data_IF_212611845369
#
_entry.id   IF_212611845369
#
_cell.length_a   1.000
_cell.length_b   1.000
_cell.length_c   1.000
_cell.angle_alpha   90.00
_cell.angle_beta   90.00
_cell.angle_gamma   90.00
#
_symmetry.space_group_name_H-M   'P 1'
#
loop_
_entity.id
_entity.type
_entity.pdbx_description
1 polymer ?
#
# COMPACT_ATOMS: atom_id res chain seq x y z
N UNK A 1 -11.31 -5.98 -54.70
CA UNK A 1 -11.73 -6.32 -53.56
C UNK A 1 -11.23 -5.79 -52.49
N UNK A 2 -10.65 -4.86 -51.76
CA UNK A 2 -10.12 -4.68 -50.51
C UNK A 2 -10.65 -3.69 -50.70
N UNK A 3 -10.91 -2.78 -49.48
CA UNK A 3 -10.17 -2.53 -47.99
C UNK A 3 -11.46 -2.55 -46.44
N UNK A 4 -10.68 -2.86 -45.40
CA UNK A 4 -10.03 -1.72 -45.17
C UNK A 4 -9.66 -2.27 -43.67
N UNK A 5 -8.07 -2.36 -43.05
CA UNK A 5 -7.52 -2.09 -41.79
C UNK A 5 -8.02 -0.59 -40.91
N UNK A 6 -8.47 -0.82 -40.06
CA UNK A 6 -8.42 -0.10 -38.56
C UNK A 6 -7.08 0.17 -37.97
N UNK A 7 -5.99 1.47 -38.38
CA UNK A 7 -5.58 1.70 -37.68
C UNK A 7 -5.38 2.59 -36.94
N UNK A 8 -6.15 2.56 -35.97
CA UNK A 8 -6.15 4.20 -35.38
C UNK A 8 -4.65 4.35 -34.58
N UNK A 9 -3.57 5.58 -35.00
CA UNK A 9 -2.48 5.88 -34.59
C UNK A 9 -3.03 6.41 -32.74
N UNK A 10 -3.83 6.63 -32.34
CA UNK A 10 -3.99 6.95 -31.15
C UNK A 10 -3.77 6.08 -30.05
N UNK A 11 -4.16 4.49 -30.35
CA UNK A 11 -3.49 3.97 -29.31
C UNK A 11 -2.09 3.48 -28.83
N UNK A 12 -1.08 3.88 -30.10
CA UNK A 12 0.30 3.53 -30.09
C UNK A 12 1.01 4.80 -29.38
N UNK A 13 0.42 5.73 -28.10
CA UNK A 13 1.50 7.04 -27.60
C UNK A 13 1.57 6.13 -26.32
N UNK A 14 1.40 5.27 -25.51
CA UNK A 14 1.45 4.63 -24.39
C UNK A 14 2.59 3.97 -23.26
N UNK A 15 3.42 4.16 -23.66
CA UNK A 15 5.03 3.76 -23.01
C UNK A 15 5.33 5.39 -22.58
N UNK A 16 4.66 6.05 -21.59
CA UNK A 16 5.51 7.22 -20.92
C UNK A 16 6.29 7.09 -19.49
N UNK A 17 5.84 6.03 -19.06
CA UNK A 17 6.58 4.89 -18.13
C UNK A 17 8.31 4.54 -17.87
N UNK A 18 8.53 3.83 -19.06
CA UNK A 18 9.98 3.34 -19.50
C UNK A 18 11.34 4.55 -19.47
N UNK A 19 10.65 6.03 -20.13
CA UNK A 19 11.50 6.96 -20.28
C UNK A 19 11.87 7.76 -19.31
N UNK A 20 11.05 7.51 -18.09
CA UNK A 20 11.22 8.41 -17.04
C UNK A 20 12.09 7.72 -15.68
N UNK A 21 12.05 6.95 -15.58
CA UNK A 21 12.93 6.02 -14.66
C UNK A 21 14.02 6.79 -14.66
N UNK A 22 14.62 6.49 -16.51
CA UNK A 22 16.52 7.29 -16.09
C UNK A 22 16.17 8.52 -15.88
N UNK A 23 15.24 9.51 -15.78
CA UNK A 23 15.31 11.06 -14.84
C UNK A 23 15.70 10.74 -13.69
N UNK A 24 15.30 9.46 -12.55
CA UNK A 24 15.66 9.28 -11.44
C UNK A 24 17.29 8.73 -11.15
N UNK A 25 18.03 8.68 -12.75
CA UNK A 25 19.32 8.52 -12.25
C UNK A 25 19.99 9.66 -12.78
N UNK A 26 21.03 10.57 -11.76
CA UNK A 26 21.86 11.48 -12.17
C UNK A 26 22.84 11.03 -13.08
N UNK A 27 23.03 11.44 -14.51
CA UNK A 27 23.76 10.96 -15.35
C UNK A 27 25.08 10.89 -14.94
N UNK A 28 25.16 9.72 -14.25
CA UNK A 28 26.69 8.98 -13.95
C UNK A 28 26.55 7.79 -14.77
N UNK A 29 27.08 7.43 -15.49
CA UNK A 29 27.68 6.35 -16.31
C UNK A 29 28.21 5.43 -15.14
N UNK A 30 27.96 4.62 -13.89
CA UNK A 30 28.75 3.72 -13.47
C UNK A 30 28.98 3.95 -12.23
N UNK A 31 28.32 5.16 -11.54
CA UNK A 31 27.91 5.46 -10.30
C UNK A 31 27.03 4.81 -9.23
N UNK A 32 27.36 4.69 -8.01
CA UNK A 32 26.17 4.57 -6.84
C UNK A 32 25.74 5.75 -6.54
N UNK A 33 24.35 5.69 -6.31
CA UNK A 33 23.28 7.04 -5.49
C UNK A 33 22.58 6.72 -4.79
N UNK A 34 22.60 7.63 -3.96
CA UNK A 34 21.66 7.65 -2.47
C UNK A 34 20.51 8.05 -3.08
N UNK A 35 19.19 7.78 -2.86
CA UNK A 35 17.92 8.27 -3.07
C UNK A 35 16.38 8.04 -1.89
N UNK A 36 16.37 8.61 -1.68
CA UNK A 36 15.16 9.18 -0.71
C UNK A 36 13.57 8.40 -1.77
N UNK A 37 13.05 7.37 -1.96
CA UNK A 37 12.64 7.07 -2.34
C UNK A 37 10.70 6.61 -2.02
N UNK A 38 10.82 7.21 -0.95
CA UNK A 38 9.42 7.52 -0.11
C UNK A 38 8.44 8.39 -1.34
N UNK A 39 9.20 9.93 -1.51
CA UNK A 39 8.27 10.54 -2.06
C UNK A 39 8.22 10.30 -3.59
N UNK A 40 9.33 9.58 -4.10
CA UNK A 40 8.84 8.86 -5.38
C UNK A 40 7.75 7.96 -5.62
N UNK A 41 7.78 6.90 -4.80
CA UNK A 41 6.99 5.76 -4.82
C UNK A 41 5.22 6.79 -4.46
N UNK A 42 5.36 7.54 -3.30
CA UNK A 42 3.91 8.70 -2.95
C UNK A 42 3.37 8.70 -4.29
N UNK A 43 4.47 9.57 -5.46
CA UNK A 43 3.62 10.44 -6.41
C UNK A 43 3.58 9.36 -7.89
N UNK A 44 4.64 8.12 -7.89
CA UNK A 44 4.00 7.26 -8.72
C UNK A 44 2.92 6.28 -8.36
N UNK A 45 2.73 6.11 -7.36
CA UNK A 45 1.48 5.48 -6.66
C UNK A 45 0.02 6.59 -7.05
N UNK A 46 0.23 7.51 -6.25
CA UNK A 46 -0.57 8.51 -6.91
C UNK A 46 -0.98 8.75 -8.03
N UNK A 47 -0.27 8.81 -9.19
CA UNK A 47 -0.44 8.78 -10.57
C UNK A 47 -1.32 7.77 -11.02
N UNK A 48 -0.46 6.64 -10.97
CA UNK A 48 -1.50 4.94 -11.58
C UNK A 48 -3.09 4.91 -10.75
N UNK A 49 -3.16 5.31 -9.72
CA UNK A 49 -4.33 5.50 -8.79
C UNK A 49 -5.10 6.29 -9.49
N UNK A 50 -4.67 7.62 -9.70
CA UNK A 50 -5.03 8.88 -11.00
C UNK A 50 -5.59 8.15 -12.12
N UNK A 51 -4.75 7.45 -13.20
CA UNK A 51 -5.31 7.18 -14.14
C UNK A 51 -5.54 6.21 -14.11
N UNK A 52 -6.07 4.72 -13.47
CA UNK A 52 -6.53 3.39 -13.49
C UNK A 52 -7.71 4.08 -13.05
N UNK A 53 -7.61 4.53 -11.57
CA UNK A 53 -8.96 4.85 -10.93
C UNK A 53 -9.70 5.89 -11.46
N UNK A 54 -9.37 7.01 -11.79
CA UNK A 54 -10.13 8.36 -12.70
C UNK A 54 -9.85 8.56 -13.79
N UNK A 55 -8.96 7.73 -14.58
CA UNK A 55 -8.92 8.35 -15.94
C UNK A 55 -7.90 9.87 -15.85
N UNK A 56 -7.37 10.22 -14.59
CA UNK A 56 -6.85 11.49 -14.34
C UNK A 56 -5.35 10.98 -14.16
N UNK A 57 -4.39 11.94 -14.83
CA UNK A 57 -2.92 12.23 -14.65
C UNK A 57 -2.61 13.34 -13.73
N UNK A 58 -2.31 13.01 -12.57
CA UNK A 58 -1.95 14.25 -11.79
C UNK A 58 -0.57 14.66 -12.25
N UNK A 59 0.20 14.26 -13.23
CA UNK A 59 1.58 14.90 -13.40
C UNK A 59 2.16 15.28 -12.15
N UNK A 60 2.27 14.28 -11.21
CA UNK A 60 2.67 14.60 -9.85
C UNK A 60 4.39 13.75 -9.51
N UNK A 61 5.08 13.25 -10.63
CA UNK A 61 6.25 13.27 -11.19
C UNK A 61 7.19 14.87 -11.74
N UNK A 62 6.10 15.48 -12.87
CA UNK A 62 6.73 16.62 -13.17
C UNK A 62 6.82 17.86 -12.39
N UNK A 63 5.64 17.62 -11.15
CA UNK A 63 5.51 18.59 -9.93
C UNK A 63 6.73 18.61 -9.34
N UNK A 64 7.77 17.19 -9.48
CA UNK A 64 8.50 17.33 -8.39
C UNK A 64 9.37 18.91 -8.01
N UNK A 65 9.25 19.84 -6.96
CA UNK A 65 9.95 21.07 -7.22
C UNK A 65 9.29 22.35 -7.59
N UNK A 66 7.85 22.00 -7.75
CA UNK A 66 6.94 23.15 -8.58
C UNK A 66 5.59 22.83 -7.66
N UNK A 67 4.93 23.97 -7.65
CA UNK A 67 3.75 24.00 -6.77
C UNK A 67 2.91 22.82 -7.37
N UNK A 68 2.98 21.56 -6.27
CA UNK A 68 1.57 20.98 -6.48
C UNK A 68 0.59 21.52 -7.00
N UNK A 69 -0.12 21.02 -8.21
CA UNK A 69 -1.70 21.44 -8.43
C UNK A 69 -2.50 21.30 -7.25
N UNK A 70 -3.51 22.69 -7.26
CA UNK A 70 -3.98 22.94 -6.25
C UNK A 70 -4.84 21.31 -5.59
N UNK A 71 -5.51 20.61 -6.38
CA UNK A 71 -5.73 18.80 -5.90
C UNK A 71 -4.73 17.94 -5.04
N UNK A 72 -3.32 18.47 -5.29
CA UNK A 72 -2.63 17.50 -4.61
C UNK A 72 -2.10 18.43 -2.97
N UNK A 73 -2.28 19.76 -3.61
CA UNK A 73 -2.06 20.58 -1.96
C UNK A 73 -3.28 20.12 -1.19
N UNK A 74 -4.64 20.37 -1.42
CA UNK A 74 -5.67 20.10 -0.68
C UNK A 74 -5.68 18.40 -0.25
N UNK A 75 -5.31 17.47 -0.87
CA UNK A 75 -5.01 16.18 -0.35
C UNK A 75 -3.58 15.85 0.72
N UNK A 76 -2.51 16.83 0.46
CA UNK A 76 -1.99 16.80 1.53
C UNK A 76 -2.19 17.47 2.77
N UNK A 77 -3.40 18.48 2.58
CA UNK A 77 -3.99 19.20 4.23
C UNK A 77 -4.96 17.71 4.37
N UNK A 78 -5.82 16.93 3.84
CA UNK A 78 -6.74 16.12 4.32
C UNK A 78 -5.41 14.96 4.78
N UNK A 79 -4.64 14.95 4.63
CA UNK A 79 -3.83 13.89 5.09
C UNK A 79 -2.56 14.19 6.51
N UNK A 80 -2.02 15.65 6.25
CA UNK A 80 -1.30 15.80 7.49
C UNK A 80 -2.42 16.82 8.56
N UNK A 81 -2.81 15.96 9.09
CA UNK A 81 -4.07 16.14 10.20
C UNK A 81 -2.77 16.90 11.38
N UNK A 82 -3.29 17.83 12.47
CA UNK A 82 -2.17 18.70 12.90
C UNK A 82 -1.81 17.51 14.11
N UNK A 83 -0.59 16.98 14.19
CA UNK A 83 0.38 16.65 15.32
C UNK A 83 -0.25 15.26 15.57
N UNK A 84 0.19 14.44 15.51
CA UNK A 84 0.40 13.23 15.75
C UNK A 84 -0.19 12.82 17.52
N UNK A 85 0.88 13.88 18.60
CA UNK A 85 0.52 14.09 20.14
C UNK A 85 -0.89 14.59 20.16
N UNK A 86 -1.47 15.69 19.52
CA UNK A 86 -3.28 16.03 19.57
C UNK A 86 -4.07 15.08 19.08
N UNK A 87 -3.89 14.31 18.45
CA UNK A 87 -4.68 12.63 17.78
C UNK A 87 -4.36 11.91 18.71
N UNK A 88 -3.40 11.32 20.05
CA UNK A 88 -2.96 11.18 21.12
C UNK A 88 -4.10 11.25 22.10
N UNK A 89 -4.01 12.72 22.39
CA UNK A 89 -4.23 13.48 23.75
C UNK A 89 -6.16 13.39 23.30
N UNK A 90 -6.48 13.84 21.83
CA UNK A 90 -8.01 13.54 21.49
C UNK A 90 -8.20 12.45 21.85
N UNK A 91 -7.61 11.23 21.66
CA UNK A 91 -8.55 9.94 21.54
C UNK A 91 -8.37 9.56 23.17
N UNK A 92 -8.17 10.47 24.31
CA UNK A 92 -7.69 9.84 25.59
C UNK A 92 -8.49 10.41 25.92
N UNK A 93 -8.74 11.80 25.40
CA UNK A 93 -10.07 13.03 26.13
C UNK A 93 -11.54 11.99 25.71
N UNK A 94 -11.60 12.13 24.52
CA UNK A 94 -12.69 11.15 23.72
C UNK A 94 -12.78 9.87 24.59
N UNK A 95 -12.20 8.99 25.53
CA UNK A 95 -12.02 7.56 26.12
C UNK A 95 -12.53 8.78 27.66
N UNK A 96 -12.50 9.72 27.93
CA UNK A 96 -12.48 10.40 29.09
C UNK A 96 -13.94 10.94 29.21
N UNK A 97 -14.14 11.49 28.27
CA UNK A 97 -15.90 12.42 27.91
C UNK A 97 -16.28 11.93 26.05
N UNK A 98 -17.03 10.83 26.37
CA UNK A 98 -17.67 10.46 25.29
C UNK A 98 -18.30 11.34 24.32
N UNK A 99 -18.97 12.28 25.09
CA UNK A 99 -19.61 13.73 24.28
C UNK A 99 -18.65 14.32 23.73
N UNK A 100 -16.70 14.09 23.47
CA UNK A 100 -16.37 14.80 22.80
C UNK A 100 -15.98 14.17 21.25
N UNK A 101 -16.48 12.74 21.23
CA UNK A 101 -16.51 12.32 19.76
C UNK A 101 -17.26 12.90 18.69
N UNK A 102 -18.28 13.39 19.45
CA UNK A 102 -19.32 14.68 18.44
C UNK A 102 -18.63 15.85 17.69
N UNK A 103 -17.52 16.38 18.31
CA UNK A 103 -16.37 17.38 18.24
C UNK A 103 -15.22 17.05 17.35
N UNK A 104 -15.64 15.92 16.35
CA UNK A 104 -14.58 16.01 15.39
C UNK A 104 -14.75 17.02 13.82
N UNK A 105 -14.70 17.75 14.21
CA UNK A 105 -14.54 19.30 12.74
C UNK A 105 -14.00 19.25 12.12
N UNK A 106 -12.48 18.61 12.43
CA UNK A 106 -11.08 18.90 11.16
C UNK A 106 -11.43 17.97 10.13
N UNK A 107 -11.61 16.69 10.65
CA UNK A 107 -12.12 15.63 9.61
C UNK A 107 -12.70 15.90 8.89
N UNK A 108 -14.07 16.23 9.30
CA UNK A 108 -15.28 16.87 8.33
C UNK A 108 -14.90 17.86 7.52
N UNK A 109 -14.04 19.16 7.95
CA UNK A 109 -13.35 20.04 7.23
C UNK A 109 -12.56 19.49 6.21
N UNK A 110 -12.21 18.81 6.13
CA UNK A 110 -10.44 18.37 4.88
C UNK A 110 -11.95 17.03 4.26
N UNK A 111 -13.05 16.36 4.80
CA UNK A 111 -13.55 15.59 4.18
C UNK A 111 -14.57 16.39 3.00
N UNK A 112 -14.98 17.60 3.69
CA UNK A 112 -15.94 18.68 2.64
C UNK A 112 -14.87 19.39 1.07
N UNK A 113 -13.58 19.76 2.00
CA UNK A 113 -12.32 20.45 0.74
C UNK A 113 -12.56 19.06 -0.54
N UNK A 114 -11.91 17.68 0.38
CA UNK A 114 -11.88 16.47 -1.06
C UNK A 114 -13.13 16.31 -1.70
N UNK A 115 -14.76 16.42 -1.28
CA UNK A 115 -16.03 16.23 -1.24
C UNK A 115 -15.88 17.45 -2.73
N UNK A 116 -15.27 18.63 -2.52
CA UNK A 116 -15.41 20.11 -3.40
C UNK A 116 -14.68 19.11 -4.41
N UNK A 117 -13.64 18.71 -4.71
CA UNK A 117 -12.99 18.75 -5.44
C UNK A 117 -12.98 17.15 -6.03
N UNK A 118 -13.58 16.24 -5.63
CA UNK A 118 -13.79 14.82 -6.16
C UNK A 118 -14.89 15.13 -7.31
N UNK A 119 -15.50 16.60 -6.66
CA UNK A 119 -16.94 16.73 -7.58
C UNK A 119 -16.41 16.97 -9.55
N UNK A 120 -14.73 17.77 -9.33
CA UNK A 120 -14.18 18.13 -10.39
C UNK A 120 -13.83 17.26 -11.55
N UNK A 121 -13.36 15.93 -10.04
CA UNK A 121 -13.13 14.41 -11.51
C UNK A 121 -13.66 13.92 -11.96
N UNK A 122 -15.31 14.06 -10.85
CA UNK A 122 -16.64 13.42 -11.21
C UNK A 122 -17.40 14.36 -12.50
N UNK A 123 -17.20 15.36 -13.02
CA UNK A 123 -17.76 16.01 -14.12
C UNK A 123 -17.43 15.68 -15.33
N UNK A 124 -16.51 14.66 -15.23
CA UNK A 124 -16.29 14.05 -16.83
C UNK A 124 -17.30 13.47 -17.01
N UNK A 125 -16.93 12.62 -18.39
CA UNK A 125 -18.36 12.02 -18.76
C UNK A 125 -18.02 10.23 -18.32
N UNK A 126 -18.88 10.27 -16.89
CA UNK A 126 -18.87 8.77 -15.86
C UNK A 126 -19.21 7.82 -16.58
N UNK A 127 -19.74 7.68 -17.90
CA UNK A 127 -20.57 6.35 -18.40
C UNK A 127 -19.57 5.56 -19.67
N UNK A 128 -18.62 6.60 -20.04
CA UNK A 128 -17.91 5.66 -21.35
C UNK A 128 -16.24 4.92 -20.80
N UNK A 129 -15.98 5.47 -19.50
CA UNK A 129 -14.95 5.09 -19.39
C UNK A 129 -14.58 3.85 -18.65
N UNK A 130 -13.56 2.97 -18.64
CA UNK A 130 -13.29 1.06 -18.29
C UNK A 130 -12.28 1.85 -16.75
N UNK A 131 -12.54 2.96 -16.42
CA UNK A 131 -11.64 3.33 -14.73
C UNK A 131 -12.78 2.66 -13.81
N UNK A 132 -12.31 2.46 -12.16
CA UNK A 132 -12.65 2.54 -11.06
C UNK A 132 -14.08 3.25 -10.68
N UNK A 133 -13.89 4.19 -11.38
CA UNK A 133 -14.84 5.19 -10.77
C UNK A 133 -16.14 5.09 -12.13
N UNK A 134 -16.07 4.99 -13.47
CA UNK A 134 -17.14 4.50 -14.26
C UNK A 134 -17.40 3.00 -14.04
N UNK A 135 -17.12 2.07 -13.68
CA UNK A 135 -17.16 0.82 -13.29
C UNK A 135 -17.97 1.24 -12.07
N UNK A 136 -17.44 1.98 -11.21
CA UNK A 136 -18.86 2.20 -9.67
C UNK A 136 -19.49 2.66 -10.29
N UNK A 137 -20.35 3.52 -11.32
CA UNK A 137 -21.15 4.26 -11.93
C UNK A 137 -22.08 3.10 -12.66
N UNK A 138 -21.38 2.44 -13.58
CA UNK A 138 -21.96 1.62 -14.14
C UNK A 138 -22.63 0.27 -13.20
N UNK A 139 -22.25 0.14 -12.25
CA UNK A 139 -22.76 -0.82 -11.29
C UNK A 139 -23.82 -0.71 -10.49
N UNK A 140 -23.73 0.93 -9.79
CA UNK A 140 -24.75 1.51 -9.50
C UNK A 140 -25.91 1.95 -10.21
N UNK A 141 -25.77 1.78 -11.21
CA UNK A 141 -26.76 1.89 -12.20
C UNK A 141 -27.40 0.48 -12.88
N UNK A 142 -26.90 -0.22 -12.23
CA UNK A 142 -27.30 -1.69 -13.02
C UNK A 142 -28.67 -1.94 -12.50
N UNK A 143 -29.55 -2.66 -13.50
CA UNK A 143 -30.78 -3.46 -13.20
C UNK A 143 -30.83 -4.19 -11.64
N UNK A 144 -29.95 -4.88 -11.77
CA UNK A 144 -29.62 -6.21 -10.42
C UNK A 144 -29.88 -5.12 -9.08
N UNK A 145 -29.18 -4.19 -9.09
CA UNK A 145 -29.39 -3.52 -7.88
C UNK A 145 -30.48 -3.15 -7.42
N UNK A 146 -30.90 -3.02 -6.12
CA UNK A 146 -32.05 -2.96 -5.53
C UNK A 146 -32.06 -1.37 -5.59
N UNK A 147 -32.95 -0.49 -5.09
CA UNK A 147 -32.78 0.99 -5.16
C UNK A 147 -32.75 1.47 -3.89
N UNK A 148 -32.74 0.77 -2.51
CA UNK A 148 -32.22 0.24 -1.20
C UNK A 148 -30.65 0.87 -0.98
N UNK A 149 -30.15 -0.11 -2.19
CA UNK A 149 -28.45 -0.26 -2.28
C UNK A 149 -28.11 0.33 -3.33
N UNK A 150 -28.89 1.27 -4.19
CA UNK A 150 -28.14 2.57 -4.69
C UNK A 150 -27.64 3.73 -4.13
N UNK A 151 -26.08 3.78 -4.26
CA UNK A 151 -25.52 5.14 -3.91
C UNK A 151 -25.93 6.59 -4.55
N UNK A 152 -26.29 7.48 -3.68
CA UNK A 152 -26.11 8.66 -4.27
C UNK A 152 -25.41 9.09 -4.59
N UNK A 153 -25.51 9.98 -5.70
CA UNK A 153 -24.17 11.14 -6.34
C UNK A 153 -22.88 11.36 -5.57
N UNK A 154 -23.53 12.03 -4.35
CA UNK A 154 -22.70 12.75 -3.13
C UNK A 154 -21.89 11.10 -2.69
N UNK A 155 -22.54 10.14 -2.47
CA UNK A 155 -21.90 9.08 -1.98
C UNK A 155 -20.80 8.47 -2.97
N UNK A 156 -21.39 8.16 -4.30
CA UNK A 156 -20.30 7.51 -4.94
C UNK A 156 -19.15 8.84 -5.37
N UNK A 157 -19.25 9.91 -5.38
CA UNK A 157 -18.26 11.11 -5.00
C UNK A 157 -17.40 10.72 -4.19
N UNK A 158 -17.98 10.33 -2.63
CA UNK A 158 -17.19 10.39 -1.74
C UNK A 158 -16.15 9.22 -1.67
N UNK A 159 -16.56 8.53 -2.61
CA UNK A 159 -15.72 7.15 -3.07
C UNK A 159 -14.47 7.35 -3.26
N UNK A 160 -14.29 8.61 -4.33
CA UNK A 160 -13.23 9.12 -4.58
C UNK A 160 -11.37 9.31 -4.08
N UNK A 161 -11.40 10.12 -2.70
CA UNK A 161 -10.69 10.55 -2.11
C UNK A 161 -10.81 9.34 -1.06
N UNK A 162 -11.45 8.28 -0.66
CA UNK A 162 -11.01 7.31 -0.09
C UNK A 162 -10.43 6.02 -0.93
N UNK A 163 -10.35 5.92 -1.93
CA UNK A 163 -9.58 5.08 -2.65
C UNK A 163 -8.06 5.71 -3.17
N UNK A 164 -8.08 7.25 -3.30
CA UNK A 164 -6.86 7.76 -3.80
C UNK A 164 -6.40 7.41 -2.91
N UNK A 165 -6.48 7.78 -1.15
CA UNK A 165 -6.16 7.42 -0.14
C UNK A 165 -5.30 5.60 0.45
N UNK A 166 -6.47 5.43 -0.34
CA UNK A 166 -6.58 3.69 0.69
C UNK A 166 -5.22 3.15 -0.43
N UNK A 167 -5.38 3.42 -1.87
CA UNK A 167 -4.91 2.98 -2.95
C UNK A 167 -3.18 3.51 -3.42
N UNK A 168 -3.05 4.61 -2.93
CA UNK A 168 -1.72 5.28 -3.07
C UNK A 168 -0.73 4.86 -1.77
N UNK A 169 -1.22 5.55 -0.63
CA UNK A 169 -0.13 5.54 0.53
C UNK A 169 0.07 3.97 0.59
N UNK A 170 -0.32 3.24 0.98
CA UNK A 170 -0.07 1.78 1.52
C UNK A 170 0.85 1.30 0.56
N UNK A 171 0.20 1.20 -1.02
CA UNK A 171 1.00 0.87 -1.83
C UNK A 171 2.79 1.48 -1.54
N UNK A 172 2.35 2.76 -1.81
CA UNK A 172 4.20 3.32 -1.74
C UNK A 172 4.87 2.80 -0.22
N UNK A 173 4.47 2.48 0.68
CA UNK A 173 5.09 1.66 1.98
C UNK A 173 5.45 0.59 2.00
N UNK A 174 4.44 -0.67 0.74
CA UNK A 174 5.21 -1.66 0.61
C UNK A 174 6.02 -1.76 -0.42
N UNK A 175 6.03 -0.76 -1.36
CA UNK A 175 7.18 -0.95 -2.24
C UNK A 175 8.85 -0.26 -1.76
N UNK A 176 8.74 0.84 -0.48
CA UNK A 176 9.56 0.85 0.53
C UNK A 176 10.14 -0.38 1.17
N UNK A 177 9.33 -0.72 1.70
CA UNK A 177 9.37 -2.17 2.48
C UNK A 177 9.84 -2.99 1.91
N UNK A 178 9.44 -3.38 0.49
CA UNK A 178 9.96 -4.43 -0.68
C UNK A 178 11.73 -3.87 -0.84
N UNK A 179 11.76 -2.80 -1.21
CA UNK A 179 13.15 -2.60 -1.60
C UNK A 179 14.30 -2.71 0.05
N UNK A 180 13.89 -1.95 0.96
CA UNK A 180 14.60 -2.10 2.07
C UNK A 180 14.70 -3.59 2.11
N UNK A 181 14.14 -5.01 2.72
CA UNK A 181 14.28 -6.00 2.67
C UNK A 181 15.14 -6.14 1.33
N UNK A 182 15.21 -6.27 -0.02
CA UNK A 182 16.11 -6.79 -0.83
C UNK A 182 17.21 -5.91 -0.92
N UNK A 183 17.22 -4.87 -0.39
CA UNK A 183 18.77 -4.44 -0.40
C UNK A 183 19.55 -5.06 0.65
N UNK A 184 18.73 -5.14 1.55
CA UNK A 184 19.89 -6.37 3.03
C UNK A 184 19.63 -8.02 2.41
N UNK A 185 19.32 -8.24 1.52
CA UNK A 185 19.63 -9.66 0.86
C UNK A 185 19.35 -9.69 -0.45
N UNK A 186 20.75 -9.36 -1.12
CA UNK A 186 21.23 -9.24 -2.19
C UNK A 186 21.52 -10.33 -2.92
N UNK A 187 21.76 -11.19 -2.22
CA UNK A 187 21.08 -13.09 -2.75
C UNK A 187 19.56 -13.28 -3.53
N UNK A 188 18.62 -13.23 -2.60
CA UNK A 188 17.39 -13.19 -2.87
C UNK A 188 17.28 -11.85 -3.88
N UNK A 189 18.09 -10.52 -4.21
CA UNK A 189 17.44 -10.02 -4.97
C UNK A 189 18.35 -10.43 -6.15
N UNK A 190 18.97 -10.88 -6.44
CA UNK A 190 19.85 -11.27 -7.66
C UNK A 190 19.29 -12.61 -8.58
N UNK A 191 18.51 -13.28 -7.17
CA UNK A 191 17.83 -14.57 -7.89
C UNK A 191 16.42 -14.15 -8.60
N UNK A 192 16.12 -13.21 -7.17
CA UNK A 192 14.92 -11.89 -8.10
C UNK A 192 15.02 -11.72 -9.48
N UNK A 193 16.32 -11.20 -10.12
CA UNK A 193 16.52 -10.63 -10.45
C UNK A 193 16.32 -11.40 -12.19
N UNK A 194 17.37 -12.53 -12.04
CA UNK A 194 17.42 -13.61 -12.80
C UNK A 194 15.70 -14.18 -13.28
N UNK A 195 14.93 -14.33 -12.51
CA UNK A 195 13.71 -14.36 -12.95
C UNK A 195 12.94 -13.51 -13.89
N UNK A 196 13.23 -12.28 -13.45
CA UNK A 196 12.76 -10.97 -13.91
C UNK A 196 12.92 -10.66 -15.07
N UNK A 197 14.64 -11.03 -15.59
CA UNK A 197 14.76 -11.06 -16.68
C UNK A 197 14.88 -12.47 -17.62
N UNK A 198 13.67 -13.44 -17.60
CA UNK A 198 13.58 -14.12 -18.52
C UNK A 198 12.30 -13.60 -19.41
N UNK A 199 11.54 -12.92 -18.90
CA UNK A 199 10.59 -11.76 -19.67
C UNK A 199 11.20 -11.05 -20.57
N UNK A 200 11.21 -10.88 -21.68
CA UNK A 200 12.30 -10.64 -23.27
C UNK A 200 11.48 -8.85 -23.36
N UNK A 201 10.66 -8.59 -22.61
CA UNK A 201 10.11 -6.89 -23.13
C UNK A 201 10.37 -6.34 -21.63
N UNK A 202 10.28 -5.17 -21.64
CA UNK A 202 10.33 -3.85 -20.60
C UNK A 202 8.92 -3.98 -20.19
N UNK A 203 7.52 -4.37 -21.31
CA UNK A 203 6.80 -3.85 -21.42
C UNK A 203 5.78 -5.39 -21.06
N UNK A 204 5.88 -5.66 -19.96
CA UNK A 204 4.84 -7.24 -19.65
C UNK A 204 3.49 -7.03 -19.12
N UNK A 205 2.79 -8.04 -19.91
CA UNK A 205 1.67 -8.63 -19.40
C UNK A 205 1.27 -8.72 -17.82
N UNK A 206 0.10 -8.15 -17.20
CA UNK A 206 0.20 -9.00 -15.86
C UNK A 206 -0.30 -10.51 -15.95
N UNK A 207 -0.38 -11.12 -16.71
CA UNK A 207 -0.31 -12.46 -16.94
C UNK A 207 1.06 -13.64 -16.87
N UNK A 208 2.10 -12.62 -17.36
CA UNK A 208 3.30 -13.14 -17.41
C UNK A 208 4.06 -12.69 -16.05
N UNK A 209 3.66 -11.29 -15.99
CA UNK A 209 4.19 -10.80 -14.50
C UNK A 209 3.56 -12.18 -13.11
N UNK A 210 2.14 -12.45 -12.92
CA UNK A 210 1.71 -13.27 -12.40
C UNK A 210 2.38 -14.66 -12.69
N UNK A 211 2.77 -15.02 -13.65
CA UNK A 211 3.78 -16.44 -14.05
C UNK A 211 5.08 -16.64 -13.32
N UNK A 212 5.52 -15.64 -12.62
CA UNK A 212 6.72 -15.49 -12.04
C UNK A 212 6.42 -16.03 -10.27
N UNK A 213 7.03 -17.51 -10.19
CA UNK A 213 6.31 -17.20 -8.80
C UNK A 213 7.72 -17.31 -7.57
N UNK A 214 8.64 -17.01 -8.28
CA UNK A 214 9.60 -16.57 -6.94
C UNK A 214 9.54 -14.91 -6.63
N UNK A 215 8.89 -14.30 -7.39
CA UNK A 215 8.35 -12.76 -7.78
C UNK A 215 7.48 -12.83 -6.60
N UNK A 216 6.37 -13.73 -6.94
CA UNK A 216 5.10 -13.60 -5.95
C UNK A 216 5.54 -13.98 -4.40
N UNK A 217 6.55 -14.77 -4.69
CA UNK A 217 6.96 -15.62 -3.28
C UNK A 217 8.02 -14.50 -2.36
N UNK A 218 8.44 -13.51 -2.93
CA UNK A 218 9.12 -12.21 -2.52
C UNK A 218 8.05 -11.00 -2.31
N UNK A 219 7.18 -10.89 -2.81
CA UNK A 219 5.90 -10.04 -2.38
C UNK A 219 5.27 -10.26 -1.34
N UNK A 220 4.66 -11.77 -1.11
CA UNK A 220 4.10 -12.09 0.12
C UNK A 220 4.74 -12.60 0.81
N UNK A 221 6.30 -12.83 1.15
CA UNK A 221 7.28 -12.25 2.55
C UNK A 221 7.59 -11.28 2.77
N UNK A 222 7.80 -10.36 1.93
CA UNK A 222 7.80 -8.61 2.00
C UNK A 222 6.15 -8.07 2.75
N UNK A 223 5.93 -8.37 2.62
CA UNK A 223 3.76 -8.27 2.96
C UNK A 223 3.91 -8.81 4.38
N UNK A 224 4.45 -9.70 4.33
CA UNK A 224 4.17 -10.58 5.37
C UNK A 224 4.99 -10.12 6.67
N UNK A 225 6.06 -9.87 6.58
CA UNK A 225 7.03 -9.30 7.67
C UNK A 225 6.61 -7.68 7.85
N UNK A 226 6.40 -7.15 6.61
CA UNK A 226 6.41 -5.47 7.05
C UNK A 226 4.89 -4.87 6.02
N UNK A 227 3.69 -5.60 6.77
CA UNK A 227 2.71 -5.07 6.69
C UNK A 227 2.64 -3.91 6.66
N UNK A 228 1.78 -2.48 5.27
CA UNK A 228 1.88 -1.30 5.55
C UNK A 228 0.94 -0.77 6.70
N UNK A 229 -0.17 -1.97 7.03
CA UNK A 229 -1.46 -1.62 8.07
C UNK A 229 -0.54 -2.49 9.08
N UNK A 230 -0.16 -2.29 10.11
CA UNK A 230 0.48 -3.15 11.03
C UNK A 230 -1.01 -3.85 11.79
N UNK A 231 -1.92 -3.05 12.01
CA UNK A 231 -2.95 -3.63 12.70
C UNK A 231 -4.44 -2.97 12.58
N UNK A 232 -5.57 -3.82 12.56
CA UNK A 232 -7.01 -3.20 12.46
C UNK A 232 -7.83 -3.30 13.53
N UNK A 233 -9.04 -2.73 13.63
CA UNK A 233 -9.87 -2.58 14.57
C UNK A 233 -11.00 -3.17 14.11
N UNK A 234 -11.99 -3.52 15.25
CA UNK A 234 -13.44 -4.13 15.44
C UNK A 234 -13.89 -3.36 16.24
N UNK A 235 -15.36 -3.49 16.08
CA UNK A 235 -16.18 -3.31 17.66
C UNK A 235 -17.30 -4.02 17.52
N UNK A 236 -17.30 -4.80 18.76
CA UNK A 236 -18.59 -5.88 18.92
C UNK A 236 -20.19 -4.92 18.95
N UNK A 237 -20.82 -5.16 17.94
CA UNK A 237 -22.15 -4.27 17.68
C UNK A 237 -23.13 -5.46 18.83
N UNK A 238 -22.60 -6.68 19.30
CA UNK A 238 -23.74 -6.93 20.65
C UNK A 238 -22.59 -7.81 21.56
N UNK A 239 -23.70 -8.38 22.80
CA UNK A 239 -22.72 -9.19 23.56
C UNK A 239 -22.71 -10.32 22.68
N UNK A 240 -20.58 -11.17 22.88
CA UNK A 240 -20.61 -12.39 22.15
C UNK A 240 -19.86 -12.62 23.12
N UNK A 241 -19.09 -14.28 22.68
CA UNK A 241 -18.28 -14.83 23.67
C UNK A 241 -17.39 -15.78 22.41
N UNK A 242 -15.94 -14.89 22.12
CA UNK A 242 -15.32 -15.58 21.49
C UNK A 242 -14.70 -16.71 21.89
N UNK A 243 -14.45 -18.01 21.57
CA UNK A 243 -13.74 -19.73 21.57
C UNK A 243 -12.44 -19.40 21.36
N UNK A 244 -12.04 -19.58 21.94
CA UNK A 244 -10.12 -19.79 22.05
C UNK A 244 -9.97 -21.16 21.32
N UNK A 245 -8.78 -21.37 20.73
CA UNK A 245 -7.72 -22.19 20.31
C UNK A 245 -7.26 -22.70 21.15
N UNK A 246 -6.36 -21.92 22.10
CA UNK A 246 -6.19 -22.71 23.70
C UNK A 246 -6.68 -21.43 24.04
N UNK A 247 -6.38 -22.44 25.55
CA UNK A 247 -6.96 -21.53 26.92
C UNK A 247 -5.54 -20.53 27.20
N UNK A 248 -6.16 -19.49 27.92
CA UNK A 248 -5.08 -18.41 28.34
C UNK A 248 -5.30 -18.72 29.98
N UNK A 249 -4.40 -17.98 30.32
CA UNK A 249 -4.67 -17.87 32.16
C UNK A 249 -4.37 -15.98 32.36
N UNK A 250 -4.94 -16.33 33.05
CA UNK A 250 -5.16 -14.28 33.46
C UNK A 250 -4.22 -14.28 34.70
N UNK A 251 -4.45 -13.10 35.04
CA UNK A 251 -3.48 -12.56 36.10
C UNK A 251 -3.79 -13.08 37.84
N UNK A 252 -4.73 -13.76 37.89
CA UNK A 252 -5.28 -14.72 39.25
C UNK A 252 -5.04 -15.88 38.79
N UNK A 253 -4.54 -16.42 37.69
CA UNK A 253 -4.29 -17.97 37.83
C UNK A 253 -5.32 -18.90 37.34
N UNK A 254 -6.64 -17.89 36.45
CA UNK A 254 -7.26 -19.23 36.04
C UNK A 254 -7.26 -18.85 34.62
N UNK A 255 -7.39 -20.30 34.23
CA UNK A 255 -7.63 -21.05 32.79
C UNK A 255 -8.82 -20.39 32.33
N UNK A 256 -8.77 -20.05 30.88
CA UNK A 256 -10.11 -19.60 30.36
C UNK A 256 -10.13 -20.41 29.21
N UNK A 257 -11.06 -20.79 28.73
CA UNK A 257 -11.53 -21.33 26.85
C UNK A 257 -11.85 -20.67 26.03
N UNK A 258 -12.52 -19.53 26.57
CA UNK A 258 -13.67 -18.44 26.16
C UNK A 258 -13.52 -17.42 26.48
N UNK A 259 -13.34 -15.90 25.80
CA UNK A 259 -13.47 -14.94 26.04
C UNK A 259 -14.79 -13.78 25.62
N UNK A 260 -15.31 -13.64 26.67
CA UNK A 260 -16.48 -12.47 26.92
C UNK A 260 -16.35 -11.30 26.23
N UNK A 261 -16.85 -11.02 25.04
CA UNK A 261 -16.91 -9.72 24.24
C UNK A 261 -18.65 -8.86 24.56
N UNK A 262 -18.12 -7.78 25.46
CA UNK A 262 -19.34 -7.17 25.90
C UNK A 262 -19.49 -6.31 24.04
N UNK A 263 -20.63 -5.61 24.33
CA UNK A 263 -21.07 -4.50 23.03
C UNK A 263 -20.52 -3.37 23.37
N UNK A 264 -19.63 -3.25 22.02
CA UNK A 264 -19.05 -1.68 22.36
C UNK A 264 -17.22 -2.28 22.03
N UNK A 265 -17.31 -3.27 22.58
CA UNK A 265 -15.74 -3.51 22.38
C UNK A 265 -15.36 -2.99 21.52
N UNK A 266 -14.24 -2.56 21.19
CA UNK A 266 -13.00 -2.50 20.51
C UNK A 266 -12.01 -3.53 20.26
N UNK A 267 -11.81 -4.20 19.04
CA UNK A 267 -10.90 -5.34 19.26
C UNK A 267 -9.83 -5.09 18.39
N UNK A 268 -8.51 -5.18 18.66
CA UNK A 268 -7.34 -5.14 18.04
C UNK A 268 -7.18 -6.52 17.26
N UNK A 269 -7.05 -6.02 16.47
CA UNK A 269 -6.20 -7.26 15.56
C UNK A 269 -4.64 -7.18 15.38
N UNK A 270 -3.52 -7.56 15.42
CA UNK A 270 -2.25 -7.21 15.13
C UNK A 270 -1.58 -8.23 14.08
N UNK A 271 -1.98 -7.66 13.12
CA UNK A 271 -1.90 -8.00 11.93
C UNK A 271 -0.18 -8.28 11.53
N UNK A 272 0.65 -7.62 12.20
CA UNK A 272 2.09 -7.93 12.41
C UNK A 272 2.57 -9.15 12.87
N UNK A 273 1.49 -9.03 14.28
CA UNK A 273 1.51 -10.29 15.30
C UNK A 273 1.44 -11.40 14.88
N UNK A 274 0.22 -11.80 13.94
CA UNK A 274 -0.29 -13.30 13.44
C UNK A 274 1.01 -13.43 12.51
N UNK A 275 0.82 -12.19 11.52
CA UNK A 275 2.34 -12.43 10.53
C UNK A 275 3.46 -12.99 10.77
N UNK A 276 4.26 -13.07 12.09
CA UNK A 276 5.06 -13.26 12.66
C UNK A 276 5.30 -14.20 14.42
N UNK A 277 4.22 -14.19 13.93
CA UNK A 277 3.82 -15.73 15.54
C UNK A 277 4.86 -16.76 14.80
N UNK A 278 5.91 -16.98 15.61
CA UNK A 278 6.54 -18.23 16.08
C UNK A 278 5.86 -19.51 16.08
N UNK A 279 4.85 -19.60 16.87
CA UNK A 279 4.13 -20.59 16.82
C UNK A 279 2.77 -21.31 15.55
N UNK A 280 3.01 -20.28 14.73
CA UNK A 280 2.42 -20.02 12.98
C UNK A 280 3.29 -20.40 12.17
N UNK A 281 4.04 -19.82 12.38
CA UNK A 281 5.23 -19.76 11.00
C UNK A 281 6.96 -19.87 11.27
N UNK A 282 6.77 -20.68 12.26
CA UNK A 282 8.01 -21.11 12.61
C UNK A 282 9.14 -20.53 13.76
N UNK A 283 10.06 -20.93 14.06
CA UNK A 283 11.27 -20.25 15.08
C UNK A 283 11.87 -18.92 13.96
N UNK A 284 11.98 -19.33 12.71
CA UNK A 284 12.32 -18.51 11.94
C UNK A 284 11.40 -17.06 11.09
N UNK A 285 10.54 -17.37 11.83
CA UNK A 285 9.15 -16.25 11.83
C UNK A 285 9.55 -14.58 11.42
N UNK A 286 10.76 -14.87 12.06
CA UNK A 286 11.14 -13.07 11.93
C UNK A 286 12.31 -12.92 10.82
N UNK A 287 12.62 -13.82 10.15
CA UNK A 287 13.80 -14.18 8.66
C UNK A 287 13.26 -13.79 7.65
N UNK A 288 13.57 -12.87 6.63
CA UNK A 288 12.91 -12.85 5.67
C UNK A 288 13.60 -13.98 4.46
N UNK A 289 12.59 -14.59 4.46
CA UNK A 289 12.95 -15.98 3.55
C UNK A 289 11.72 -16.17 2.22
N UNK A 290 11.89 -15.80 1.05
CA UNK A 290 10.88 -16.00 -0.10
C UNK A 290 10.50 -17.92 -0.27
N UNK A 291 11.44 -18.47 -0.15
CA UNK A 291 11.48 -19.72 -0.02
C UNK A 291 10.45 -20.85 0.89
N UNK A 292 10.14 -19.98 1.66
CA UNK A 292 8.89 -20.85 2.97
C UNK A 292 7.90 -20.60 1.99
N UNK A 293 7.10 -19.85 1.06
CA UNK A 293 6.36 -20.07 0.18
C UNK A 293 6.43 -21.11 -0.75
N UNK A 294 7.01 -21.99 -0.58
CA UNK A 294 7.20 -23.57 -1.23
C UNK A 294 6.75 -24.35 0.17
N UNK A 295 6.88 -24.20 0.75
CA UNK A 295 6.21 -25.06 2.01
C UNK A 295 6.46 -24.68 3.28
N UNK A 296 4.71 -24.20 3.78
CA UNK A 296 4.23 -23.61 4.92
C UNK A 296 4.20 -24.53 5.89
N UNK A 297 4.40 -24.06 6.99
CA UNK A 297 3.87 -24.87 8.58
C UNK A 297 2.77 -24.97 8.34
N UNK A 298 2.08 -26.15 8.63
CA UNK A 298 0.49 -26.77 8.75
C UNK A 298 -0.37 -25.34 9.42
N UNK A 299 0.19 -24.85 10.45
CA UNK A 299 -0.89 -23.81 11.31
C UNK A 299 -0.86 -22.68 10.43
N UNK A 300 -0.26 -22.16 9.46
CA UNK A 300 -0.15 -21.20 8.27
C UNK A 300 -1.95 -21.38 7.79
N UNK A 301 -2.25 -22.70 7.40
CA UNK A 301 -3.49 -23.02 7.11
C UNK A 301 -4.65 -22.84 7.78
N UNK A 302 -4.41 -22.15 9.11
CA UNK A 302 -5.33 -21.78 9.67
C UNK A 302 -5.78 -20.20 9.63
N UNK A 303 -5.04 -19.66 9.10
CA UNK A 303 -4.91 -17.75 8.85
C UNK A 303 -5.97 -17.58 7.78
N UNK A 304 -7.09 -17.09 8.06
CA UNK A 304 -7.87 -16.62 7.17
C UNK A 304 -7.60 -15.67 5.99
N UNK A 305 -6.58 -15.34 6.30
CA UNK A 305 -6.34 -13.81 5.05
C UNK A 305 -6.32 -14.44 3.72
N UNK A 306 -7.09 -13.31 2.90
CA UNK A 306 -7.58 -13.36 1.80
C UNK A 306 -6.41 -13.49 0.38
N UNK A 307 -5.11 -13.51 1.17
CA UNK A 307 -3.96 -13.57 0.09
C UNK A 307 -2.90 -14.31 0.94
N UNK A 308 -2.51 -15.95 0.59
CA UNK A 308 -1.09 -16.03 0.91
C UNK A 308 -1.84 -16.48 2.50
N UNK A 309 -2.83 -16.67 3.08
CA UNK A 309 -2.60 -17.00 4.55
C UNK A 309 -2.22 -16.45 5.86
N UNK A 310 -2.06 -14.97 4.84
CA UNK A 310 -1.26 -14.13 5.70
C UNK A 310 -2.40 -12.72 6.32
N UNK A 311 -2.45 -12.00 7.16
CA UNK A 311 -3.70 -10.96 7.32
C UNK A 311 -3.19 -9.27 6.73
N UNK A 312 -2.19 -9.00 5.93
CA UNK A 312 -2.05 -7.85 5.52
C UNK A 312 -3.09 -7.37 4.79
N UNK A 313 -3.49 -8.15 4.06
CA UNK A 313 -5.06 -8.00 3.33
C UNK A 313 -6.30 -8.14 3.96
N UNK A 314 -6.34 -8.83 5.18
CA UNK A 314 -7.37 -9.32 6.56
C UNK A 314 -8.30 -10.12 5.55
N UNK A 315 -9.50 -10.19 5.81
CA UNK A 315 -10.19 -11.20 5.67
C UNK A 315 -11.75 -11.22 6.22
N UNK A 316 -12.13 -11.82 5.04
CA UNK A 316 -13.96 -11.62 5.60
C UNK A 316 -14.47 -10.41 4.35
N UNK A 317 -15.26 -9.74 5.19
CA UNK A 317 -16.35 -8.66 4.54
C UNK A 317 -15.81 -7.25 4.48
N UNK A 318 -14.48 -7.13 5.19
CA UNK A 318 -13.87 -5.72 4.73
C UNK A 318 -12.42 -6.34 4.92
N UNK A 319 -11.87 -7.29 4.30
CA UNK A 319 -10.86 -7.67 4.04
C UNK A 319 -10.39 -6.48 2.39
N UNK A 320 -9.87 -6.53 2.44
CA UNK A 320 -8.23 -5.28 0.99
C UNK A 320 -9.42 -5.27 0.13
N UNK A 321 -10.18 -4.43 -0.70
CA UNK A 321 -10.92 -4.66 -1.94
C UNK A 321 -10.21 -4.44 -2.99
N UNK A 322 -8.76 -4.02 -2.59
CA UNK A 322 -7.61 -3.34 -3.89
C UNK A 322 -6.57 -4.21 -3.78
N UNK A 323 -6.65 -5.32 -3.14
CA UNK A 323 -5.60 -6.47 -2.93
C UNK A 323 -4.47 -6.25 -3.85
N UNK A 324 -5.32 -6.95 -5.65
CA UNK A 324 -4.97 -7.44 -6.51
C UNK A 324 -4.48 -5.87 -7.62
N UNK A 325 -5.10 -5.27 -6.92
CA UNK A 325 -5.05 -3.88 -7.59
C UNK A 325 -3.12 -3.53 -7.34
N UNK A 326 -3.37 -3.43 -5.60
CA UNK A 326 -1.92 -3.17 -4.86
C UNK A 326 -0.84 -4.54 -5.25
N UNK A 327 -1.13 -5.19 -5.12
CA UNK A 327 0.36 -6.69 -5.67
C UNK A 327 0.17 -6.47 -7.21
N UNK A 328 -0.54 -5.90 -8.39
CA UNK A 328 -0.07 -6.12 -9.70
C UNK A 328 0.19 -4.72 -9.53
N UNK A 329 0.38 -3.30 -9.24
CA UNK A 329 0.62 -2.19 -9.07
C UNK A 329 2.53 -2.64 -8.54
N UNK A 330 2.71 -2.81 -7.18
CA UNK A 330 3.90 -3.66 -6.81
C UNK A 330 4.72 -4.70 -7.96
N UNK A 331 3.89 -5.47 -8.47
CA UNK A 331 5.03 -6.36 -9.43
C UNK A 331 5.53 -5.46 -10.87
N UNK A 332 4.75 -4.31 -11.19
CA UNK A 332 4.74 -3.46 -12.53
C UNK A 332 6.06 -2.62 -12.26
N UNK A 333 5.93 -1.69 -10.78
CA UNK A 333 6.74 -1.28 -10.50
C UNK A 333 8.51 -1.95 -10.39
N UNK A 334 8.27 -2.48 -9.47
CA UNK A 334 9.55 -3.66 -9.22
C UNK A 334 9.90 -4.71 -9.73
N UNK A 335 9.14 -4.98 -10.99
CA UNK A 335 9.78 -5.76 -12.42
C UNK A 335 11.14 -4.65 -13.12
N UNK A 336 10.22 -3.18 -13.11
CA UNK A 336 10.97 -2.63 -13.65
C UNK A 336 12.46 -1.93 -13.30
N UNK A 337 12.39 -1.64 -11.75
CA UNK A 337 13.24 -1.29 -11.04
C UNK A 337 14.60 -1.86 -10.75
N UNK A 338 13.82 -3.66 -10.17
CA UNK A 338 15.28 -4.43 -10.05
C UNK A 338 15.64 -5.25 -11.66
N UNK A 339 15.11 -5.10 -12.66
CA UNK A 339 16.11 -4.95 -13.73
C UNK A 339 16.70 -3.91 -14.43
N UNK A 340 16.40 -2.59 -13.86
CA UNK A 340 17.17 -1.24 -14.57
C UNK A 340 18.46 -1.48 -12.91
N UNK A 341 18.55 -1.56 -11.86
CA UNK A 341 18.98 -1.38 -11.15
C UNK A 341 19.36 -2.22 -9.89
N UNK A 342 20.52 -2.40 -8.95
CA UNK A 342 20.69 -3.18 -8.05
C UNK A 342 20.45 -2.03 -6.72
N UNK A 343 19.89 -2.44 -5.50
CA UNK A 343 19.50 -1.66 -4.53
C UNK A 343 20.20 -2.15 -3.57
N UNK A 344 20.92 -1.02 -2.43
CA UNK A 344 21.75 -1.40 -1.55
C UNK A 344 21.52 -0.64 -0.35
N UNK A 345 21.76 -1.47 1.28
CA UNK A 345 20.80 -1.06 1.85
C UNK A 345 22.05 0.25 2.41
N UNK A 346 21.50 1.47 3.09
CA UNK A 346 21.52 2.43 3.25
C UNK A 346 22.60 2.42 4.69
N UNK A 347 23.62 3.20 4.86
CA UNK A 347 25.08 2.56 6.28
C UNK A 347 24.24 3.06 7.20
N UNK A 348 22.78 4.18 7.09
CA UNK A 348 21.84 4.35 7.79
C UNK A 348 20.67 3.41 8.57
N UNK A 349 20.59 2.96 10.36
CA UNK A 349 19.97 2.01 10.48
C UNK A 349 18.46 2.74 9.63
N UNK A 350 17.31 1.53 9.74
CA UNK A 350 15.95 1.68 9.11
C UNK A 350 14.98 1.48 10.52
N UNK A 351 14.18 1.46 10.61
CA UNK A 351 13.00 1.72 11.68
C UNK A 351 11.45 1.87 11.27
N UNK A 352 10.93 1.14 11.65
CA UNK A 352 9.38 1.39 11.65
C UNK A 352 8.97 2.42 12.21
N UNK A 353 8.13 3.56 11.50
CA UNK A 353 7.54 4.33 12.40
C UNK A 353 5.74 4.52 11.68
N UNK A 354 5.27 4.08 12.41
CA UNK A 354 3.57 4.42 12.72
C UNK A 354 3.36 5.56 12.62
N UNK A 355 2.77 5.90 11.80
CA UNK A 355 1.80 7.51 11.20
C UNK A 355 1.01 7.32 10.88
N UNK A 356 -0.14 7.97 11.25
CA UNK A 356 -1.56 7.72 10.20
C UNK A 356 -1.77 5.91 10.11
N UNK A 357 -2.09 5.05 11.23
CA UNK A 357 -2.00 3.85 11.07
C UNK A 357 -0.96 3.00 10.33
N UNK A 358 -0.14 3.80 9.36
CA UNK A 358 1.10 2.98 8.45
C UNK A 358 2.63 3.01 9.06
N UNK A 359 2.70 2.06 9.20
CA UNK A 359 3.97 1.70 9.32
C UNK A 359 5.21 1.71 8.58
N UNK A 360 5.68 2.66 7.95
CA UNK A 360 6.78 3.23 7.39
C UNK A 360 8.08 2.82 7.35
N UNK A 361 8.77 2.48 6.49
CA UNK A 361 10.28 2.34 6.80
C UNK A 361 10.69 3.82 6.84
N UNK A 362 11.61 4.14 7.86
CA UNK A 362 12.35 6.05 7.71
C UNK A 362 13.95 5.47 8.40
N UNK A 363 15.01 5.72 7.11
CA UNK A 363 16.81 5.98 7.88
C UNK A 363 16.49 7.21 8.74
N UNK A 364 17.21 6.77 9.73
CA UNK A 364 17.76 7.62 11.00
C UNK A 364 19.43 8.03 10.74
N UNK A 365 19.36 9.34 10.80
CA UNK A 365 21.00 9.82 10.91
C UNK A 365 21.08 10.60 12.06
N UNK A 366 22.36 10.63 12.51
CA UNK A 366 22.94 11.09 13.97
C UNK A 366 22.74 12.67 13.65
N UNK A 367 22.41 12.82 15.13
CA UNK A 367 22.25 14.35 15.21
C UNK A 367 23.39 15.10 15.60
N UNK A 368 24.38 14.36 15.54
CA UNK A 368 25.83 15.02 15.64
C UNK A 368 25.95 15.12 17.50
N UNK A 369 24.60 14.95 18.28
CA UNK A 369 24.53 15.37 19.48
C UNK A 369 25.00 13.87 20.12
N UNK A 370 25.05 12.47 19.81
CA UNK A 370 24.69 11.58 20.13
C UNK A 370 23.52 10.89 20.25
N UNK A 371 22.54 11.71 19.57
CA UNK A 371 21.14 10.94 19.21
C UNK A 371 20.86 10.69 17.59
N UNK A 372 19.74 10.19 17.26
CA UNK A 372 19.21 9.80 16.16
C UNK A 372 17.75 10.49 15.21
N UNK A 373 18.25 11.38 14.51
CA UNK A 373 17.21 11.63 13.91
C UNK A 373 15.94 11.25 12.59
N UNK A 374 15.07 11.10 12.57
CA UNK A 374 14.38 10.40 11.17
C UNK A 374 15.00 11.62 9.89
N UNK A 375 15.37 10.74 8.95
CA UNK A 375 15.66 11.35 7.31
C UNK A 375 14.45 12.06 7.03
N UNK A 376 13.00 11.75 6.97
CA UNK A 376 11.56 11.75 6.53
C UNK A 376 11.52 10.64 5.54
N UNK A 377 12.19 9.56 5.36
CA UNK A 377 11.81 8.84 4.21
C UNK A 377 12.82 7.57 4.22
N UNK A 378 12.64 7.00 3.83
CA UNK A 378 13.60 5.54 3.01
C UNK A 378 14.73 5.90 2.26
N UNK A 379 15.72 6.27 2.80
CA UNK A 379 17.17 6.29 1.84
C UNK A 379 17.33 4.53 1.15
N UNK A 380 17.62 4.80 0.12
CA UNK A 380 18.55 3.32 -0.29
C UNK A 380 19.64 3.52 -1.36
N UNK A 381 20.58 3.07 -1.36
CA UNK A 381 21.89 2.67 -2.38
C UNK A 381 21.97 2.27 -3.88
N UNK A 382 21.43 3.16 -4.87
CA UNK A 382 21.27 2.60 -6.37
C UNK A 382 22.42 2.31 -6.78
N UNK A 383 22.62 1.37 -7.36
CA UNK A 383 23.70 0.96 -8.27
C UNK A 383 23.21 0.09 -9.40
N UNK A 384 23.88 0.85 -10.66
CA UNK A 384 23.40 0.74 -12.19
C UNK A 384 24.14 -0.69 -12.15
N UNK A 385 23.20 -1.77 -13.10
CA UNK A 385 24.27 -2.75 -13.39
C UNK A 385 24.80 -2.68 -15.10
N UNK A 386 26.02 -2.68 -15.16
CA UNK A 386 26.69 -3.10 -16.49
C UNK A 386 26.00 -3.18 -17.58
N UNK A 387 26.17 -2.40 -18.56
CA UNK A 387 25.29 -3.18 -19.76
C UNK A 387 23.71 -2.79 -19.74
N UNK A 388 23.26 -2.35 -18.28
CA UNK A 388 21.54 -1.63 -18.61
C UNK A 388 21.59 -0.24 -19.29
N UNK A 389 21.20 -0.84 -20.78
CA UNK A 389 20.74 0.31 -21.27
C UNK A 389 19.06 0.60 -20.69
N UNK A 390 19.31 2.03 -20.24
CA UNK A 390 17.78 2.50 -19.84
C UNK A 390 17.31 3.24 -20.91
#
# INVERSE_FOLDING_TARGET
MMPSTCSDPSIRQRSHFAPRISMLFPASIGGTATINLAEMFRQVTLNIMGQAGFGYNFNSLESAGKNEGDLGKAFHMLFRGPNANLNIAVQRAQGAFPALQYLVAAARLAQYAAKAEARVLGEKDLGSGRDLLSILVKANMSADIQDSQRLSDDEVISQIPTFLLAGHDTSSVALGWALHALGHHPDIQDKLRQELLSIHTDTPSMDELNGLPYFDSVLKETMRLYAPVPFVQRTALQDDVLPLSKPYVDRWGVSHENLPIPKGQMITIPILGVNTDTQTWGDDALEFKPERWGNLPEAVHAVPGVWGNQLTFVAGAHSCIGFQFSVSEQKAILFSLLRASEFLPDAQPVRPVIAAQLSRPESFVSDGKGGQVSSGGLSVVLKAYKGSAL
#
